data_IF_613593148919
#
_entry.id   IF_613593148919
#
_cell.length_a   1.000
_cell.length_b   1.000
_cell.length_c   1.000
_cell.angle_alpha   90.00
_cell.angle_beta   90.00
_cell.angle_gamma   90.00
#
_symmetry.space_group_name_H-M   'P 1'
#
loop_
_entity.id
_entity.type
_entity.pdbx_description
1 polymer ?
#
# COMPACT_ATOMS: atom_id res chain seq x y z
N UNK A 1 3.17 25.74 -24.55
CA UNK A 1 2.05 26.07 -24.87
C UNK A 1 1.33 24.83 -24.16
N UNK A 2 0.50 24.77 -23.76
CA UNK A 2 -0.50 23.63 -22.75
C UNK A 2 -1.04 22.63 -24.45
N UNK A 3 -0.46 21.68 -24.52
CA UNK A 3 -1.30 20.39 -25.50
C UNK A 3 -2.38 20.48 -25.54
N UNK A 4 -3.03 20.09 -26.04
CA UNK A 4 -4.63 19.72 -26.02
C UNK A 4 -4.92 18.72 -27.34
N UNK A 5 -5.33 17.50 -26.66
CA UNK A 5 -4.93 16.15 -27.32
C UNK A 5 -6.67 15.52 -27.15
N UNK A 6 -7.80 15.63 -28.64
CA UNK A 6 -8.80 14.86 -28.56
C UNK A 6 -8.61 13.92 -29.12
N UNK A 7 -9.64 13.04 -28.79
CA UNK A 7 -9.71 11.16 -29.05
C UNK A 7 -11.03 11.21 -29.03
N UNK A 8 -11.39 10.46 -30.60
CA UNK A 8 -12.16 10.41 -31.10
C UNK A 8 -12.59 8.82 -31.20
N UNK A 9 -13.83 8.12 -30.67
CA UNK A 9 -13.79 6.69 -30.59
C UNK A 9 -15.53 6.00 -30.16
N UNK A 10 -15.09 4.66 -29.70
CA UNK A 10 -16.27 4.35 -29.08
C UNK A 10 -16.10 3.12 -27.74
N UNK A 11 -16.73 3.18 -26.97
CA UNK A 11 -16.51 2.72 -25.32
C UNK A 11 -15.97 1.09 -25.74
N UNK A 12 -16.81 0.40 -26.15
CA UNK A 12 -16.55 -1.07 -26.79
C UNK A 12 -14.80 -1.42 -27.31
N UNK A 13 -14.24 -0.40 -28.08
CA UNK A 13 -12.60 -0.44 -28.60
C UNK A 13 -11.89 0.00 -27.80
N UNK A 14 -11.43 -1.52 -27.50
CA UNK A 14 -10.00 -1.65 -26.38
C UNK A 14 -9.17 -1.11 -26.81
N UNK A 15 -8.67 -0.48 -27.67
CA UNK A 15 -7.88 0.54 -28.27
C UNK A 15 -8.18 2.21 -27.87
N UNK A 16 -9.29 2.65 -28.24
CA UNK A 16 -9.47 3.65 -27.73
C UNK A 16 -9.50 3.91 -26.26
N UNK A 17 -10.18 2.82 -25.89
CA UNK A 17 -10.12 3.20 -23.86
C UNK A 17 -8.65 3.07 -23.43
N UNK A 18 -7.75 2.46 -24.26
CA UNK A 18 -6.42 2.45 -23.98
C UNK A 18 -5.96 3.36 -24.23
N UNK A 19 -5.91 4.26 -25.02
CA UNK A 19 -5.70 5.84 -25.29
C UNK A 19 -6.30 6.82 -24.24
N UNK A 20 -7.56 6.61 -23.86
CA UNK A 20 -7.90 7.50 -23.01
C UNK A 20 -7.45 7.66 -21.91
N UNK A 21 -7.26 6.12 -21.10
CA UNK A 21 -6.86 6.29 -20.34
C UNK A 21 -5.26 6.47 -20.15
N UNK A 22 -4.51 6.34 -20.81
CA UNK A 22 -2.84 6.89 -21.22
C UNK A 22 -3.18 8.39 -20.70
N UNK A 23 -3.82 9.15 -21.83
CA UNK A 23 -3.47 10.90 -21.70
C UNK A 23 -4.51 10.81 -20.99
N UNK A 24 -5.32 10.35 -19.50
CA UNK A 24 -5.96 11.12 -18.62
C UNK A 24 -4.71 10.69 -17.27
N UNK A 25 -4.05 9.84 -17.55
CA UNK A 25 -2.75 9.74 -16.51
C UNK A 25 -1.74 11.45 -16.69
N UNK A 26 -1.24 10.95 -18.29
CA UNK A 26 -0.58 12.27 -18.62
C UNK A 26 -1.16 13.60 -17.92
N UNK A 27 -2.57 13.67 -18.00
CA UNK A 27 -3.04 14.92 -18.00
C UNK A 27 -3.22 14.82 -16.04
N UNK A 28 -2.90 13.80 -15.29
CA UNK A 28 -2.70 14.18 -14.30
C UNK A 28 -1.21 14.27 -14.13
N UNK A 29 -0.47 13.72 -14.26
CA UNK A 29 0.99 14.17 -14.19
C UNK A 29 1.50 15.27 -14.74
N UNK A 30 1.01 16.02 -15.77
CA UNK A 30 1.36 17.15 -16.34
C UNK A 30 0.12 17.92 -16.34
N UNK A 31 -0.67 18.70 -15.35
CA UNK A 31 -1.70 19.09 -15.67
C UNK A 31 -1.86 20.89 -16.37
N UNK A 32 -0.13 21.28 -16.15
CA UNK A 32 -0.11 22.57 -17.04
C UNK A 32 0.05 22.14 -18.52
N UNK A 33 0.66 21.07 -18.75
CA UNK A 33 1.45 20.67 -20.23
C UNK A 33 0.19 20.21 -21.23
N UNK A 34 -0.60 19.54 -20.94
CA UNK A 34 -1.48 18.43 -21.64
C UNK A 34 -2.64 18.52 -20.76
N UNK A 35 -3.92 18.46 -22.06
CA UNK A 35 -5.36 17.81 -21.81
C UNK A 35 -5.92 17.21 -22.63
N UNK A 36 -6.86 16.03 -22.37
CA UNK A 36 -7.67 15.38 -22.92
C UNK A 36 -8.73 15.95 -23.18
N UNK A 37 -9.23 15.49 -24.41
CA UNK A 37 -10.44 15.56 -24.55
C UNK A 37 -11.22 14.61 -25.60
N UNK A 38 -12.18 13.11 -24.45
CA UNK A 38 -12.36 12.80 -25.59
C UNK A 38 -13.82 12.75 -26.11
N UNK A 39 -14.09 11.77 -26.98
CA UNK A 39 -15.26 12.25 -27.98
C UNK A 39 -16.00 10.42 -27.84
N UNK A 40 -16.59 10.26 -27.17
CA UNK A 40 -17.20 8.75 -27.34
C UNK A 40 -18.60 8.97 -28.32
N UNK A 41 -17.99 8.29 -29.06
CA UNK A 41 -19.49 7.46 -30.14
C UNK A 41 -20.39 6.09 -28.97
N UNK A 42 -21.58 6.03 -29.14
CA UNK A 42 -22.35 5.21 -29.02
C UNK A 42 -21.73 3.32 -29.43
N UNK A 43 -20.86 3.28 -30.54
CA UNK A 43 -21.04 2.44 -31.39
C UNK A 43 -19.95 2.57 -32.41
N UNK A 44 -19.12 1.63 -33.39
CA UNK A 44 -18.77 1.46 -34.13
C UNK A 44 -19.34 2.33 -35.72
N UNK A 45 -20.51 2.26 -35.76
CA UNK A 45 -21.20 2.91 -36.84
C UNK A 45 -21.17 4.36 -36.82
N UNK A 46 -22.27 4.76 -35.77
CA UNK A 46 -21.96 5.89 -35.27
C UNK A 46 -20.76 7.00 -35.44
N UNK A 47 -19.55 6.56 -35.42
CA UNK A 47 -17.99 6.51 -35.05
C UNK A 47 -17.77 6.96 -37.08
N UNK A 48 -18.10 5.96 -37.50
CA UNK A 48 -17.76 5.95 -38.85
C UNK A 48 -18.44 7.04 -39.66
N UNK A 49 -19.49 6.71 -39.27
CA UNK A 49 -20.76 7.78 -40.07
C UNK A 49 -19.86 9.33 -39.63
N UNK A 50 -20.04 9.96 -38.78
CA UNK A 50 -19.22 10.84 -38.18
C UNK A 50 -17.61 11.26 -38.81
N UNK A 51 -16.53 10.18 -38.98
CA UNK A 51 -15.35 10.63 -39.85
C UNK A 51 -15.46 10.51 -40.61
N UNK A 52 -16.56 9.81 -41.61
CA UNK A 52 -16.24 9.27 -43.25
C UNK A 52 -17.24 9.96 -44.25
N UNK A 53 -18.17 9.59 -43.24
CA UNK A 53 -19.46 10.19 -44.12
C UNK A 53 -20.07 11.67 -44.03
N UNK A 54 -19.45 12.13 -42.59
CA UNK A 54 -19.61 13.40 -42.48
C UNK A 54 -18.67 14.28 -42.84
N UNK A 55 -17.65 13.35 -43.42
CA UNK A 55 -16.21 14.55 -44.26
C UNK A 55 -14.97 14.61 -42.39
N UNK A 56 -15.72 14.45 -41.67
CA UNK A 56 -14.82 15.33 -40.47
C UNK A 56 -13.02 15.19 -40.85
N UNK A 57 -12.57 14.20 -41.24
CA UNK A 57 -11.47 13.76 -41.50
C UNK A 57 -10.58 14.44 -42.44
N UNK A 58 -11.62 15.04 -43.85
CA UNK A 58 -11.09 15.75 -44.59
C UNK A 58 -10.67 16.88 -44.40
N UNK A 59 -11.00 17.72 -43.04
CA UNK A 59 -10.33 18.69 -43.29
C UNK A 59 -9.00 19.15 -42.48
N UNK A 60 -8.60 17.72 -42.46
CA UNK A 60 -6.98 17.72 -42.43
C UNK A 60 -6.03 17.89 -43.76
N UNK A 61 -4.50 18.52 -43.19
CA UNK A 61 -3.90 18.48 -44.67
C UNK A 61 -3.45 17.19 -45.18
N UNK A 62 -3.07 16.46 -43.85
CA UNK A 62 -2.37 15.04 -43.86
C UNK A 62 -3.39 14.09 -44.54
N UNK A 63 -2.75 13.39 -45.85
CA UNK A 63 -3.33 12.42 -46.39
C UNK A 63 -3.40 11.04 -45.86
N UNK A 64 -2.81 10.48 -44.70
CA UNK A 64 -3.12 10.04 -43.58
C UNK A 64 -4.44 9.99 -42.70
N UNK A 65 -4.51 11.22 -42.19
CA UNK A 65 -6.02 11.20 -41.60
C UNK A 65 -6.88 11.50 -42.58
N UNK A 66 -7.27 11.74 -44.23
CA UNK A 66 -8.18 11.77 -44.83
C UNK A 66 -8.48 10.06 -45.75
N UNK A 67 -7.36 9.16 -45.14
CA UNK A 67 -7.50 7.47 -45.27
C UNK A 67 -7.32 7.00 -43.72
N UNK A 68 -7.53 7.46 -42.99
CA UNK A 68 -7.96 7.16 -41.81
C UNK A 68 -9.39 6.71 -41.50
N UNK A 69 -9.42 5.35 -40.80
CA UNK A 69 -10.87 4.59 -40.82
C UNK A 69 -11.17 3.90 -39.51
N UNK A 70 -10.23 3.60 -38.77
CA UNK A 70 -10.25 2.62 -37.22
C UNK A 70 -10.48 3.69 -36.29
N UNK A 71 -10.66 3.32 -34.86
CA UNK A 71 -10.66 3.79 -33.87
C UNK A 71 -9.40 3.06 -32.73
N UNK A 72 -9.32 4.25 -32.29
CA UNK A 72 -9.18 5.61 -32.29
C UNK A 72 -8.84 6.77 -33.09
N UNK A 73 -9.54 8.12 -33.50
CA UNK A 73 -8.82 9.27 -34.43
C UNK A 73 -8.39 10.22 -33.38
N UNK A 74 -7.30 10.58 -33.27
CA UNK A 74 -6.57 11.63 -32.56
C UNK A 74 -5.80 12.74 -32.84
N UNK A 75 -5.86 14.12 -32.38
CA UNK A 75 -5.45 15.18 -33.25
C UNK A 75 -4.82 16.28 -32.08
N UNK A 76 -4.32 17.30 -31.85
CA UNK A 76 -4.03 18.60 -31.60
C UNK A 76 -4.88 19.31 -31.81
N UNK A 77 -5.20 20.51 -30.83
CA UNK A 77 -5.93 21.68 -31.25
C UNK A 77 -5.21 22.71 -31.38
N UNK A 78 -5.76 23.85 -31.92
CA UNK A 78 -4.93 24.91 -32.25
C UNK A 78 -4.78 25.94 -31.08
N UNK A 79 -5.57 25.85 -29.96
CA UNK A 79 -5.67 26.62 -28.29
C UNK A 79 -6.49 25.94 -28.16
N UNK A 80 -6.70 26.78 -26.35
CA UNK A 80 -7.92 25.83 -25.56
C UNK A 80 -8.93 26.25 -25.52
N UNK A 81 -9.92 25.64 -27.04
CA UNK A 81 -10.74 25.42 -27.35
C UNK A 81 -12.08 24.79 -26.36
N UNK A 82 -13.25 25.20 -26.75
CA UNK A 82 -13.94 25.03 -25.30
C UNK A 82 -14.39 23.44 -24.86
N UNK A 83 -14.92 23.44 -23.69
CA UNK A 83 -15.33 21.97 -22.90
C UNK A 83 -16.63 20.98 -23.40
N UNK A 84 -16.21 21.31 -24.83
CA UNK A 84 -17.89 20.61 -25.69
C UNK A 84 -17.46 19.61 -26.13
N UNK A 85 -18.46 18.67 -26.41
CA UNK A 85 -18.84 17.04 -26.35
C UNK A 85 -18.18 16.55 -27.93
N UNK A 86 -18.49 17.87 -28.75
CA UNK A 86 -18.56 17.67 -30.55
C UNK A 86 -17.29 18.05 -30.84
N UNK A 87 -16.46 17.04 -31.96
CA UNK A 87 -15.38 18.27 -32.64
C UNK A 87 -15.62 19.14 -33.48
N UNK A 88 -15.06 20.43 -33.22
CA UNK A 88 -14.93 21.50 -34.24
C UNK A 88 -13.98 21.25 -35.14
N UNK A 89 -14.10 21.39 -36.92
CA UNK A 89 -13.62 21.83 -37.46
C UNK A 89 -12.24 22.90 -37.45
N UNK A 90 -12.96 24.16 -36.46
CA UNK A 90 -11.95 25.27 -36.30
C UNK A 90 -10.96 24.93 -35.47
N UNK A 91 -10.81 24.00 -34.56
CA UNK A 91 -9.83 23.60 -33.55
C UNK A 91 -8.70 22.34 -34.19
N UNK A 92 -8.97 22.31 -35.48
CA UNK A 92 -7.71 20.99 -36.01
C UNK A 92 -6.47 21.94 -36.14
N UNK A 93 -5.68 21.22 -35.62
CA UNK A 93 -3.83 21.81 -35.52
C UNK A 93 -3.02 20.66 -36.72
N UNK A 94 -3.26 19.87 -35.76
CA UNK A 94 -2.13 18.57 -36.39
C UNK A 94 -3.00 17.17 -36.14
N UNK A 95 -2.92 16.43 -37.05
CA UNK A 95 -3.22 14.96 -36.79
C UNK A 95 -2.00 13.79 -36.35
N UNK A 96 -2.76 13.29 -35.11
CA UNK A 96 -1.97 12.22 -34.40
C UNK A 96 -1.74 10.68 -34.52
N UNK A 97 -2.83 9.96 -35.67
CA UNK A 97 -3.14 9.24 -36.45
C UNK A 97 -4.03 8.44 -35.52
N UNK A 98 -3.66 6.77 -35.49
CA UNK A 98 -4.74 5.75 -35.04
C UNK A 98 -4.15 5.89 -33.43
N UNK A 99 -4.32 4.20 -32.32
CA UNK A 99 -3.47 4.41 -31.47
C UNK A 99 -2.27 4.27 -31.44
N UNK A 100 -1.56 3.60 -32.17
CA UNK A 100 -0.30 3.37 -31.71
C UNK A 100 0.74 4.87 -32.16
N UNK A 101 0.10 5.47 -32.84
CA UNK A 101 0.51 6.56 -33.53
C UNK A 101 0.73 7.93 -32.21
N UNK A 102 -0.16 7.48 -31.66
CA UNK A 102 -0.96 8.37 -30.13
C UNK A 102 0.22 7.86 -29.32
N UNK A 103 0.28 6.82 -28.73
CA UNK A 103 0.87 6.01 -28.02
C UNK A 103 2.71 6.66 -27.85
N UNK A 104 2.96 6.21 -29.19
CA UNK A 104 4.64 7.13 -29.52
C UNK A 104 4.49 8.15 -29.77
N UNK A 105 3.43 9.34 -29.72
CA UNK A 105 3.34 10.66 -29.30
C UNK A 105 3.49 10.85 -28.22
N UNK A 106 2.78 10.25 -26.96
CA UNK A 106 2.48 10.39 -25.73
C UNK A 106 4.34 9.87 -25.28
N UNK A 107 4.78 8.95 -25.71
CA UNK A 107 6.03 8.76 -25.26
C UNK A 107 6.88 9.93 -25.47
N UNK A 108 6.99 10.10 -26.96
CA UNK A 108 7.78 11.22 -27.31
C UNK A 108 7.34 13.09 -26.06
N UNK A 109 5.97 13.00 -26.21
CA UNK A 109 5.71 13.93 -25.22
C UNK A 109 6.27 14.17 -23.57
N UNK A 110 6.69 13.07 -23.08
CA UNK A 110 7.26 12.28 -21.55
C UNK A 110 8.88 12.60 -21.90
N UNK A 111 9.08 12.56 -23.12
CA UNK A 111 10.65 12.80 -23.28
C UNK A 111 10.74 14.16 -23.01
N UNK A 112 11.97 14.12 -22.07
CA UNK A 112 12.80 15.67 -21.59
C UNK A 112 12.75 16.42 -22.67
N UNK A 113 12.53 17.88 -22.25
CA UNK A 113 13.30 19.16 -23.52
C UNK A 113 14.75 19.04 -23.29
N UNK A 114 15.13 18.99 -25.04
CA UNK A 114 16.78 19.47 -25.05
C UNK A 114 16.55 20.90 -24.99
N UNK A 115 16.61 21.42 -23.52
CA UNK A 115 16.87 22.98 -23.32
C UNK A 115 18.09 22.71 -22.58
N UNK A 116 19.13 22.60 -24.01
CA UNK A 116 20.39 22.67 -23.31
C UNK A 116 21.22 23.68 -22.76
N UNK A 117 20.85 22.95 -20.75
CA UNK A 117 21.82 22.34 -20.07
C UNK A 117 21.64 20.96 -19.01
N UNK A 118 22.60 20.21 -19.18
CA UNK A 118 22.03 18.93 -19.48
C UNK A 118 23.21 18.90 -17.58
N UNK A 119 22.35 18.69 -16.81
CA UNK A 119 21.98 17.95 -15.46
C UNK A 119 20.47 17.69 -15.39
N UNK A 120 19.97 17.39 -16.46
CA UNK A 120 18.11 16.92 -16.23
C UNK A 120 18.45 15.69 -15.82
N UNK A 121 17.29 14.74 -15.43
CA UNK A 121 16.88 13.41 -15.35
C UNK A 121 16.50 13.31 -16.87
N UNK A 122 17.80 12.50 -17.21
CA UNK A 122 17.55 11.43 -18.80
C UNK A 122 16.98 10.69 -18.28
N UNK A 123 15.68 9.95 -18.84
CA UNK A 123 15.13 8.88 -19.30
C UNK A 123 16.52 7.94 -20.05
N UNK A 124 17.69 7.15 -19.35
CA UNK A 124 18.52 5.78 -19.73
C UNK A 124 17.80 5.04 -20.82
N UNK A 125 18.11 5.22 -21.80
CA UNK A 125 17.79 3.90 -22.66
C UNK A 125 18.07 2.63 -21.66
N UNK A 126 16.68 2.07 -21.44
CA UNK A 126 17.16 0.91 -20.35
C UNK A 126 17.27 -0.36 -20.98
N UNK A 127 17.56 -0.13 -22.40
CA UNK A 127 17.91 -1.63 -23.39
C UNK A 127 16.35 -2.55 -23.25
N UNK A 128 15.34 -1.87 -23.16
CA UNK A 128 14.39 -3.36 -23.44
C UNK A 128 13.71 -3.22 -24.61
N UNK A 129 13.88 -4.20 -25.21
CA UNK A 129 13.28 -4.39 -26.94
C UNK A 129 12.44 -5.90 -26.07
N UNK A 130 10.69 -5.70 -26.56
CA UNK A 130 9.90 -6.83 -26.58
C UNK A 130 10.45 -7.85 -26.84
N UNK A 131 11.28 -8.47 -27.77
CA UNK A 131 12.30 -9.98 -27.93
C UNK A 131 13.34 -9.80 -27.50
N UNK A 132 13.14 -9.94 -26.13
CA UNK A 132 14.12 -9.88 -25.11
C UNK A 132 14.92 -10.99 -24.61
N UNK A 133 14.19 -12.71 -25.06
CA UNK A 133 14.94 -13.66 -24.90
C UNK A 133 14.56 -13.83 -23.53
N UNK A 134 14.50 -13.19 -22.65
CA UNK A 134 14.11 -13.68 -20.87
C UNK A 134 12.87 -14.07 -20.11
N UNK A 135 12.67 -14.69 -19.44
CA UNK A 135 11.21 -15.36 -19.19
C UNK A 135 10.30 -14.19 -18.87
N UNK A 136 10.17 -13.52 -18.41
CA UNK A 136 9.73 -11.95 -18.17
C UNK A 136 9.53 -11.05 -18.53
N UNK A 137 9.28 -9.50 -18.62
CA UNK A 137 9.66 -8.14 -18.84
C UNK A 137 9.95 -7.82 -17.46
N UNK A 138 8.82 -8.14 -17.01
CA UNK A 138 9.60 -7.78 -14.98
C UNK A 138 9.11 -8.77 -14.22
N UNK A 139 9.84 -9.05 -13.37
CA UNK A 139 10.18 -9.65 -11.78
C UNK A 139 9.47 -8.64 -10.73
N UNK A 140 8.74 -8.64 -9.92
CA UNK A 140 8.47 -7.76 -8.39
C UNK A 140 9.07 -8.76 -7.63
N UNK A 141 10.27 -8.38 -7.02
CA UNK A 141 10.07 -9.05 -5.62
C UNK A 141 10.05 -7.98 -4.33
N UNK A 142 8.70 -8.80 -3.97
CA UNK A 142 7.98 -8.29 -2.91
C UNK A 142 6.48 -8.48 -3.40
N UNK A 143 5.07 -9.00 -2.79
CA UNK A 143 4.07 -9.21 -2.92
C UNK A 143 3.65 -8.02 -1.64
N UNK A 144 4.11 -7.28 -1.35
CA UNK A 144 3.64 -6.24 -0.41
C UNK A 144 2.78 -4.92 -1.47
N UNK A 145 2.10 -3.93 -0.34
CA UNK A 145 1.25 -2.60 -0.94
C UNK A 145 1.55 -2.39 -2.26
N UNK A 146 3.20 -2.00 -2.52
CA UNK A 146 3.77 -1.11 -3.83
C UNK A 146 4.37 -2.31 -4.97
N UNK A 147 5.07 -3.52 -4.59
CA UNK A 147 4.58 -4.41 -5.74
C UNK A 147 3.68 -5.21 -5.92
N UNK A 148 2.77 -5.61 -5.45
CA UNK A 148 1.13 -5.90 -5.92
C UNK A 148 1.13 -4.76 -6.86
N UNK A 149 1.26 -3.44 -6.67
CA UNK A 149 0.09 -2.25 -7.19
C UNK A 149 1.17 -2.46 -8.57
N UNK A 150 2.63 -2.37 -8.92
CA UNK A 150 3.17 -2.02 -9.78
C UNK A 150 2.79 -3.09 -10.94
N UNK A 151 3.07 -4.58 -10.04
CA UNK A 151 2.92 -5.74 -10.96
C UNK A 151 1.36 -5.95 -11.38
N UNK A 152 0.70 -5.41 -11.22
CA UNK A 152 -1.00 -5.50 -11.73
C UNK A 152 -1.12 -4.23 -12.57
N UNK A 153 -0.33 -2.80 -12.87
CA UNK A 153 -0.01 -1.98 -13.52
C UNK A 153 0.61 -2.28 -14.69
N UNK A 154 2.02 -2.54 -14.17
CA UNK A 154 2.91 -3.45 -15.45
C UNK A 154 2.23 -4.28 -16.20
N UNK A 155 1.25 -5.33 -16.05
CA UNK A 155 0.56 -6.34 -16.56
C UNK A 155 -0.99 -5.63 -17.41
N UNK A 156 -1.09 -5.18 -16.88
CA UNK A 156 -2.65 -4.00 -17.38
C UNK A 156 -1.68 -2.99 -18.62
N UNK A 157 -0.34 -2.58 -19.22
CA UNK A 157 -0.18 -2.31 -19.83
C UNK A 157 0.45 -3.20 -20.75
N UNK A 158 0.52 -4.30 -20.73
CA UNK A 158 0.57 -5.34 -21.65
C UNK A 158 2.37 -6.08 -21.09
N UNK A 159 3.02 -5.82 -20.36
CA UNK A 159 4.23 -6.49 -19.10
C UNK A 159 3.65 -7.76 -19.17
N UNK A 160 4.47 -9.36 -19.47
CA UNK A 160 4.64 -10.34 -18.75
C UNK A 160 5.12 -10.21 -17.48
N UNK A 161 4.40 -10.55 -16.59
CA UNK A 161 5.09 -10.09 -14.92
C UNK A 161 4.93 -11.21 -14.33
N UNK A 162 6.33 -11.48 -13.33
CA UNK A 162 6.17 -12.41 -12.26
C UNK A 162 6.50 -11.30 -10.89
N UNK A 163 5.42 -12.07 -9.87
CA UNK A 163 5.33 -11.38 -8.50
C UNK A 163 5.82 -12.46 -7.77
N UNK A 164 7.28 -12.10 -6.80
CA UNK A 164 7.69 -12.99 -5.96
C UNK A 164 7.36 -12.57 -4.63
N UNK A 165 6.63 -13.63 -3.82
CA UNK A 165 6.74 -12.85 -2.32
C UNK A 165 7.05 -13.88 -1.23
N UNK A 166 7.43 -14.08 -0.37
CA UNK A 166 7.65 -14.93 0.54
C UNK A 166 8.25 -13.99 2.27
N UNK A 167 7.51 -15.04 3.04
CA UNK A 167 7.44 -14.20 4.31
C UNK A 167 8.44 -15.23 4.89
N UNK A 168 9.47 -14.31 5.40
CA UNK A 168 9.96 -15.01 6.34
C UNK A 168 9.76 -14.90 8.16
N UNK A 169 9.73 -16.36 8.68
CA UNK A 169 8.63 -15.93 9.82
C UNK A 169 9.72 -14.74 10.91
N UNK A 170 8.80 -14.64 11.53
CA UNK A 170 9.38 -13.46 12.92
C UNK A 170 10.63 -15.09 13.82
N UNK A 171 11.16 -14.29 14.52
CA UNK A 171 11.86 -15.36 15.76
C UNK A 171 10.84 -16.05 16.51
N UNK A 172 9.94 -15.75 16.69
CA UNK A 172 8.65 -16.18 17.33
C UNK A 172 7.66 -17.23 16.36
N UNK A 173 8.32 -17.70 15.32
CA UNK A 173 7.83 -18.41 14.22
C UNK A 173 6.53 -17.76 13.63
N UNK A 174 6.06 -16.62 13.70
CA UNK A 174 4.82 -16.26 13.19
C UNK A 174 5.14 -16.00 11.31
N UNK A 175 3.86 -16.23 10.70
CA UNK A 175 3.97 -16.11 9.12
C UNK A 175 2.70 -15.62 9.02
N UNK A 176 2.64 -15.16 7.70
CA UNK A 176 1.31 -14.91 7.26
C UNK A 176 1.17 -15.00 5.35
N UNK A 177 -0.11 -14.71 4.85
CA UNK A 177 -0.32 -14.95 3.16
C UNK A 177 -0.13 -13.14 1.99
N UNK A 178 -0.41 -13.60 1.80
CA UNK A 178 -0.03 -12.66 0.14
C UNK A 178 -0.40 -11.21 0.44
N UNK A 179 0.18 -9.95 0.40
CA UNK A 179 -0.12 -8.67 0.67
C UNK A 179 0.41 -8.00 1.17
N UNK A 180 1.76 -8.31 1.68
CA UNK A 180 2.53 -7.30 2.75
C UNK A 180 2.61 -6.98 4.07
N UNK A 181 3.07 -5.62 4.54
CA UNK A 181 3.28 -5.76 5.82
C UNK A 181 1.73 -5.14 6.08
N UNK A 182 1.30 -3.72 5.31
CA UNK A 182 0.33 -3.61 6.01
C UNK A 182 -1.09 -3.78 5.78
N UNK A 183 -1.30 -5.25 4.94
CA UNK A 183 -2.59 -6.62 5.14
C UNK A 183 -2.25 -6.80 6.23
N UNK A 184 -1.27 -7.67 6.72
CA UNK A 184 -0.92 -8.59 7.01
C UNK A 184 -0.90 -8.19 8.92
N UNK A 185 0.12 -7.98 8.79
CA UNK A 185 0.73 -6.81 10.29
C UNK A 185 0.97 -5.31 10.78
N UNK A 186 0.60 -4.96 10.11
CA UNK A 186 0.11 -3.17 10.03
C UNK A 186 -1.04 -2.61 10.05
N UNK A 187 -1.51 -1.80 8.78
CA UNK A 187 -2.46 -1.12 9.07
C UNK A 187 -3.92 -1.55 8.83
N UNK A 188 -4.16 -2.34 8.57
CA UNK A 188 -5.25 -3.08 8.44
C UNK A 188 -6.01 -3.52 10.01
N UNK A 189 -5.12 -4.59 10.45
CA UNK A 189 -5.08 -5.16 11.88
C UNK A 189 -5.37 -4.45 13.22
N UNK A 190 -4.02 -3.25 12.78
CA UNK A 190 -3.79 -1.69 14.02
C UNK A 190 -4.81 -1.35 13.63
N UNK A 191 -5.90 -0.99 12.73
CA UNK A 191 -7.01 -0.01 12.44
C UNK A 191 -7.84 -0.79 12.94
N UNK A 192 -8.32 -2.00 12.53
CA UNK A 192 -9.45 -2.58 13.45
C UNK A 192 -9.42 -3.08 14.54
N UNK A 193 -8.22 -3.04 15.29
CA UNK A 193 -7.74 -3.04 16.71
C UNK A 193 -8.38 -1.96 17.76
N UNK A 194 -8.11 -0.95 16.79
CA UNK A 194 -8.17 0.69 17.13
C UNK A 194 -9.90 0.83 16.86
N UNK A 195 -10.40 0.71 15.69
CA UNK A 195 -11.71 0.32 15.53
C UNK A 195 -12.25 -0.21 16.75
N UNK A 196 -12.03 -1.42 17.27
CA UNK A 196 -12.27 -2.22 18.51
C UNK A 196 -12.11 -1.37 19.59
N UNK A 197 -11.17 -0.72 20.54
CA UNK A 197 -10.91 -0.04 21.12
C UNK A 197 -11.92 1.41 21.21
N UNK A 198 -11.97 2.11 20.25
CA UNK A 198 -12.67 3.07 20.02
C UNK A 198 -14.24 2.99 20.56
N UNK A 199 -14.52 1.96 20.13
CA UNK A 199 -15.92 1.09 20.14
C UNK A 199 -16.15 0.95 21.58
N UNK A 200 -15.24 0.42 22.22
CA UNK A 200 -15.37 -0.05 24.15
C UNK A 200 -14.89 1.61 24.62
N UNK A 201 -14.35 2.63 24.36
CA UNK A 201 -14.46 3.87 24.82
C UNK A 201 -15.71 4.34 24.66
N UNK A 202 -16.28 4.49 23.09
CA UNK A 202 -17.81 5.19 22.79
C UNK A 202 -19.17 4.11 23.99
N UNK A 203 -18.75 3.16 24.11
CA UNK A 203 -19.60 2.25 25.20
C UNK A 203 -19.69 2.45 26.56
N UNK A 204 -17.96 2.60 26.89
CA UNK A 204 -18.04 3.09 28.42
C UNK A 204 -18.13 4.56 28.93
N UNK A 205 -18.19 5.14 27.78
CA UNK A 205 -18.22 6.96 28.12
C UNK A 205 -19.12 7.42 27.60
N UNK A 206 -19.71 7.28 26.44
CA UNK A 206 -20.54 7.98 25.81
C UNK A 206 -22.17 8.13 25.52
N UNK A 207 -22.09 6.55 25.44
CA UNK A 207 -23.40 5.85 25.43
C UNK A 207 -24.61 5.86 26.54
N UNK A 208 -24.13 6.42 28.04
CA UNK A 208 -25.16 6.85 29.00
C UNK A 208 -25.69 7.92 28.92
N UNK A 209 -24.53 9.20 28.08
CA UNK A 209 -25.22 10.53 27.76
C UNK A 209 -26.31 10.18 26.75
N UNK A 210 -26.22 9.48 25.70
CA UNK A 210 -27.21 9.07 24.82
C UNK A 210 -28.37 8.49 24.81
N UNK A 211 -28.30 8.30 26.36
CA UNK A 211 -29.32 7.66 26.98
C UNK A 211 -29.87 5.94 26.51
N UNK A 212 -28.69 5.34 26.02
CA UNK A 212 -28.06 4.08 25.51
C UNK A 212 -27.34 2.89 27.19
N UNK A 213 -28.38 2.40 26.94
CA UNK A 213 -28.05 1.36 28.26
C UNK A 213 -26.88 -0.09 27.82
N UNK A 214 -25.57 -0.20 28.43
CA UNK A 214 -24.79 -1.39 28.20
C UNK A 214 -24.11 -1.51 29.23
N UNK A 215 -25.02 -3.07 29.15
CA UNK A 215 -24.72 -4.08 30.18
C UNK A 215 -25.99 -4.81 30.34
N UNK A 216 -26.34 -6.37 31.64
CA UNK A 216 -27.26 -7.25 31.78
C UNK A 216 -28.38 -5.82 32.81
N UNK A 217 -29.87 -6.64 33.18
CA UNK A 217 -30.42 -6.35 34.17
C UNK A 217 -30.14 -6.34 35.29
N UNK A 218 -29.25 -7.11 35.93
CA UNK A 218 -28.46 -7.03 36.74
C UNK A 218 -27.53 -6.42 37.45
N UNK A 219 -27.07 -5.58 37.34
CA UNK A 219 -26.18 -4.22 37.16
C UNK A 219 -27.13 -2.65 37.33
N UNK A 220 -28.28 -2.95 37.75
CA UNK A 220 -29.15 -1.36 37.79
C UNK A 220 -29.56 -1.55 39.49
N UNK A 221 -29.06 -0.67 40.33
CA UNK A 221 -29.45 -0.93 42.40
C UNK A 221 -29.92 0.63 41.87
N UNK A 222 -31.42 0.69 42.25
CA UNK A 222 -32.26 1.97 42.39
C UNK A 222 -32.07 2.60 41.38
N UNK A 223 -32.37 2.23 39.98
CA UNK A 223 -32.86 2.78 38.66
C UNK A 223 -31.19 4.04 37.95
N UNK A 224 -30.07 3.17 38.71
CA UNK A 224 -28.56 3.72 38.53
C UNK A 224 -28.13 2.88 38.16
N UNK A 225 -26.90 2.74 36.63
CA UNK A 225 -26.27 1.70 36.46
C UNK A 225 -24.77 1.89 37.30
N UNK A 226 -24.75 0.66 37.82
CA UNK A 226 -23.45 0.31 38.21
C UNK A 226 -22.43 0.42 36.95
N UNK A 227 -21.14 1.36 36.86
CA UNK A 227 -20.12 0.98 35.89
C UNK A 227 -20.22 0.20 34.78
N UNK A 228 -20.60 0.60 33.56
CA UNK A 228 -20.85 -0.13 32.59
C UNK A 228 -19.69 -1.04 32.08
N UNK A 229 -19.99 -2.13 32.61
CA UNK A 229 -18.72 -3.36 32.40
C UNK A 229 -18.79 -3.85 30.97
N UNK A 230 -17.98 -3.13 30.37
CA UNK A 230 -17.76 -3.58 29.10
C UNK A 230 -16.57 -4.53 28.64
N UNK A 231 -16.58 -5.99 28.45
CA UNK A 231 -15.47 -7.17 28.00
C UNK A 231 -15.23 -7.06 27.09
N UNK A 232 -13.74 -7.09 26.37
CA UNK A 232 -13.34 -7.14 25.21
C UNK A 232 -12.69 -8.84 25.28
N UNK A 233 -13.36 -9.67 24.52
CA UNK A 233 -12.90 -10.62 24.45
C UNK A 233 -11.48 -10.52 23.05
N UNK A 234 -10.60 -10.86 23.96
CA UNK A 234 -9.54 -10.80 22.36
C UNK A 234 -9.54 -11.75 21.71
N UNK A 235 -9.45 -13.12 21.90
CA UNK A 235 -9.45 -14.13 20.98
C UNK A 235 -10.37 -13.71 20.16
N UNK A 236 -12.13 -13.94 20.54
CA UNK A 236 -13.25 -12.96 19.44
C UNK A 236 -12.93 -11.94 18.29
N UNK A 237 -12.25 -10.81 19.27
CA UNK A 237 -11.78 -9.71 18.38
C UNK A 237 -10.46 -10.28 17.07
N UNK A 238 -9.55 -10.57 17.51
CA UNK A 238 -8.60 -11.41 17.31
C UNK A 238 -8.69 -12.32 16.04
N UNK A 239 -9.54 -13.30 16.06
CA UNK A 239 -10.09 -14.06 15.44
C UNK A 239 -10.89 -13.48 13.78
N UNK A 240 -11.97 -12.67 14.37
CA UNK A 240 -12.78 -11.95 13.58
C UNK A 240 -11.29 -11.04 12.48
N UNK A 241 -10.73 -10.26 13.17
CA UNK A 241 -9.66 -9.48 11.73
C UNK A 241 -9.09 -10.29 11.64
N UNK A 242 -8.46 -11.36 11.74
CA UNK A 242 -7.69 -12.68 11.10
C UNK A 242 -8.36 -13.04 9.67
N UNK A 243 -9.86 -13.60 10.29
CA UNK A 243 -10.81 -13.56 9.48
C UNK A 243 -10.97 -13.12 7.67
N UNK A 244 -10.97 -11.92 8.75
CA UNK A 244 -11.11 -10.84 7.37
C UNK A 244 -9.13 -10.38 6.32
N UNK A 245 -8.82 -10.73 7.23
CA UNK A 245 -6.98 -10.61 6.89
C UNK A 245 -6.58 -11.99 5.59
N UNK A 246 -7.19 -12.74 5.99
CA UNK A 246 -7.39 -14.02 5.73
C UNK A 246 -8.11 -13.96 3.83
N UNK A 247 -9.15 -13.41 3.79
CA UNK A 247 -10.42 -12.66 3.06
C UNK A 247 -9.45 -11.92 1.76
N UNK A 248 -8.30 -10.91 2.54
CA UNK A 248 -7.58 -10.09 1.49
C UNK A 248 -6.92 -10.96 1.03
N UNK A 249 -5.99 -12.18 1.36
CA UNK A 249 -4.92 -12.89 0.98
C UNK A 249 -5.44 -13.31 -0.37
N UNK A 250 -6.75 -14.09 0.17
CA UNK A 250 -7.68 -15.03 -1.10
C UNK A 250 -7.52 -13.63 -2.36
N UNK A 251 -8.07 -12.71 -1.76
CA UNK A 251 -8.72 -11.65 -3.62
C UNK A 251 -7.27 -11.35 -3.93
N UNK A 252 -5.89 -10.84 -3.23
CA UNK A 252 -4.87 -9.87 -3.48
C UNK A 252 -4.23 -11.39 -4.62
N UNK A 253 -4.36 -12.66 -3.98
CA UNK A 253 -3.96 -14.01 -5.18
C UNK A 253 -5.12 -13.61 -6.42
N UNK A 254 -6.57 -13.66 -5.98
CA UNK A 254 -7.23 -13.66 -7.16
C UNK A 254 -7.10 -12.46 -8.15
N UNK A 255 -7.11 -11.36 -8.10
CA UNK A 255 -6.68 -10.05 -8.53
C UNK A 255 -5.54 -10.39 -9.54
N UNK A 256 -4.24 -10.48 -9.22
CA UNK A 256 -3.53 -11.01 -9.45
C UNK A 256 -3.52 -11.70 -10.86
N UNK A 257 -4.21 -13.26 -10.70
CA UNK A 257 -4.21 -14.09 -11.37
C UNK A 257 -5.46 -13.59 -12.67
N UNK A 258 -6.39 -12.73 -11.98
CA UNK A 258 -7.21 -11.93 -13.35
C UNK A 258 -6.32 -10.77 -13.87
N UNK A 259 -5.74 -10.97 -13.93
CA UNK A 259 -3.71 -9.45 -14.66
C UNK A 259 -3.14 -10.57 -15.20
N UNK A 260 -3.11 -11.75 -15.29
CA UNK A 260 -2.57 -12.50 -15.76
C UNK A 260 -0.65 -12.68 -15.37
N UNK A 261 -0.66 -11.61 -13.77
CA UNK A 261 0.75 -11.48 -12.87
C UNK A 261 0.55 -13.40 -12.62
N UNK A 262 2.25 -14.16 -13.08
CA UNK A 262 2.81 -15.06 -12.33
C UNK A 262 3.02 -15.03 -11.33
N UNK A 263 1.80 -15.05 -9.85
CA UNK A 263 2.19 -15.22 -8.76
C UNK A 263 3.32 -16.48 -8.29
N UNK A 264 4.31 -16.37 -7.57
CA UNK A 264 5.32 -17.22 -7.28
C UNK A 264 5.61 -17.22 -5.39
N UNK A 265 5.22 -18.20 -4.54
CA UNK A 265 5.69 -17.79 -3.31
C UNK A 265 7.08 -18.36 -2.92
N UNK A 266 7.59 -17.51 -2.94
CA UNK A 266 9.20 -18.21 -3.36
C UNK A 266 10.10 -17.11 -3.43
N UNK A 267 11.46 -17.13 -2.05
CA UNK A 267 12.30 -16.50 -1.57
C UNK A 267 13.31 -16.30 -3.26
N UNK A 268 13.35 -14.84 -3.47
CA UNK A 268 14.34 -14.78 -4.85
C UNK A 268 15.64 -14.15 -4.31
N UNK A 269 16.36 -14.34 -4.79
CA UNK A 269 17.81 -13.85 -4.82
C UNK A 269 18.81 -13.53 -6.27
N UNK A 270 19.67 -12.81 -6.23
CA UNK A 270 20.20 -12.28 -7.95
C UNK A 270 20.97 -13.41 -7.88
N UNK A 271 21.39 -13.63 -8.88
CA UNK A 271 22.75 -14.69 -9.50
C UNK A 271 23.43 -13.61 -10.45
N UNK A 272 22.78 -12.76 -10.74
CA UNK A 272 23.55 -11.94 -11.77
C UNK A 272 22.18 -10.77 -12.48
N UNK A 273 22.60 -9.84 -13.23
CA UNK A 273 21.99 -8.74 -13.42
C UNK A 273 20.20 -9.06 -13.96
N UNK A 274 20.29 -10.27 -14.92
CA UNK A 274 19.21 -10.68 -15.31
C UNK A 274 18.55 -11.77 -14.93
N UNK A 275 18.91 -12.59 -14.04
CA UNK A 275 18.96 -14.18 -13.44
C UNK A 275 18.69 -13.75 -12.17
N UNK A 276 17.20 -14.45 -11.72
CA UNK A 276 17.21 -15.01 -10.09
C UNK A 276 17.01 -16.20 -10.21
N UNK A 277 17.37 -16.69 -8.87
CA UNK A 277 17.49 -17.99 -8.05
C UNK A 277 15.79 -17.97 -7.71
N UNK A 278 15.03 -18.79 -7.45
CA UNK A 278 13.93 -18.88 -6.99
C UNK A 278 13.48 -20.07 -5.51
N UNK A 279 13.57 -19.30 -4.21
CA UNK A 279 13.49 -21.21 -3.54
C UNK A 279 12.07 -20.97 -2.99
N UNK A 280 11.48 -21.81 -2.83
CA UNK A 280 9.86 -22.35 -2.54
C UNK A 280 10.22 -22.86 -1.00
N UNK A 281 8.87 -22.85 -0.09
CA UNK A 281 9.15 -23.29 1.23
C UNK A 281 9.28 -24.96 1.58
N UNK A 282 9.83 -25.53 0.45
CA UNK A 282 10.20 -26.78 0.85
C UNK A 282 12.07 -26.94 0.41
N UNK A 283 12.04 -25.81 0.11
CA UNK A 283 13.71 -25.77 -0.46
C UNK A 283 13.71 -26.18 -1.27
N UNK A 284 12.86 -26.33 -2.62
CA UNK A 284 13.03 -26.62 -3.84
C UNK A 284 13.69 -24.89 -4.60
N UNK A 285 14.93 -25.14 -5.31
CA UNK A 285 15.30 -24.16 -6.34
C UNK A 285 15.24 -24.25 -7.91
N UNK A 286 14.68 -23.12 -8.55
CA UNK A 286 14.78 -22.62 -9.67
C UNK A 286 15.45 -21.54 -10.01
N UNK A 287 15.89 -21.45 -11.29
CA UNK A 287 16.20 -19.94 -11.67
C UNK A 287 15.14 -19.44 -12.71
N UNK A 288 14.91 -18.20 -12.51
CA UNK A 288 14.04 -17.41 -13.47
C UNK A 288 14.98 -16.36 -14.03
N UNK A 289 14.34 -15.61 -15.35
CA UNK A 289 15.28 -14.41 -16.19
C UNK A 289 14.10 -13.56 -16.24
N UNK A 290 15.08 -12.14 -16.23
CA UNK A 290 13.84 -11.06 -16.80
C UNK A 290 14.50 -9.49 -17.07
N UNK A 291 13.84 -8.77 -17.97
CA UNK A 291 14.53 -7.77 -18.64
C UNK A 291 14.56 -6.93 -17.44
N UNK A 292 13.49 -6.68 -16.80
CA UNK A 292 13.83 -5.66 -15.24
C UNK A 292 13.11 -6.40 -14.15
N UNK A 293 13.82 -5.37 -12.98
CA UNK A 293 13.54 -6.10 -11.13
C UNK A 293 12.89 -4.90 -11.03
N UNK A 294 11.71 -5.41 -10.71
CA UNK A 294 11.22 -4.29 -9.08
C UNK A 294 11.88 -4.69 -7.59
N UNK A 295 12.51 -4.17 -7.18
CA UNK A 295 12.98 -4.10 -5.48
C UNK A 295 11.71 -3.46 -4.70
N UNK A 296 10.80 -4.41 -4.21
CA UNK A 296 9.89 -4.31 -3.31
C UNK A 296 9.69 -4.91 -2.10
N UNK A 297 10.65 -5.49 -1.42
CA UNK A 297 10.70 -6.34 -0.11
C UNK A 297 10.67 -5.42 1.03
N UNK A 298 10.06 -4.18 1.05
CA UNK A 298 9.64 -3.48 2.67
C UNK A 298 10.62 -3.73 3.66
N UNK A 299 10.12 -3.59 5.11
CA UNK A 299 11.24 -3.37 5.86
C UNK A 299 10.29 -4.54 7.17
N UNK A 300 11.48 -5.02 7.93
CA UNK A 300 10.69 -5.64 9.28
C UNK A 300 10.97 -5.29 10.68
N UNK A 301 10.82 -5.50 11.79
CA UNK A 301 11.13 -4.81 13.14
C UNK A 301 12.28 -4.98 13.37
N UNK A 302 12.68 -3.77 14.03
CA UNK A 302 14.38 -4.09 14.29
C UNK A 302 14.33 -5.25 15.89
N UNK A 303 14.99 -6.11 16.23
CA UNK A 303 15.07 -7.39 17.13
C UNK A 303 15.46 -5.90 18.34
N UNK A 304 15.06 -6.61 19.54
CA UNK A 304 15.52 -5.44 20.47
C UNK A 304 16.54 -5.96 21.31
N UNK A 305 17.93 -4.94 21.36
CA UNK A 305 19.24 -5.59 21.57
C UNK A 305 19.57 -5.09 23.22
N UNK A 306 19.02 -6.45 23.83
CA UNK A 306 19.55 -6.21 25.04
C UNK A 306 19.40 -8.17 25.42
N UNK A 307 20.41 -7.82 26.79
CA UNK A 307 20.52 -9.10 27.30
C UNK A 307 18.85 -9.95 27.07
N UNK A 308 18.44 -11.18 26.90
CA UNK A 308 17.49 -11.97 26.35
C UNK A 308 16.33 -10.98 25.45
N UNK A 309 16.73 -10.14 25.18
CA UNK A 309 15.48 -9.12 24.49
C UNK A 309 15.22 -10.06 22.96
N UNK A 310 15.54 -11.62 22.60
CA UNK A 310 14.30 -12.24 22.12
C UNK A 310 13.43 -12.74 22.98
N UNK A 311 12.86 -12.45 24.04
CA UNK A 311 11.44 -12.49 24.55
C UNK A 311 10.40 -11.72 24.25
N UNK A 312 11.35 -11.21 23.90
CA UNK A 312 10.21 -9.77 23.38
C UNK A 312 9.53 -10.06 22.06
N UNK A 313 8.06 -9.91 21.76
CA UNK A 313 7.59 -9.88 20.18
C UNK A 313 7.44 -8.59 19.58
N UNK A 314 7.12 -8.33 18.39
CA UNK A 314 7.21 -7.07 17.86
C UNK A 314 5.79 -6.55 17.06
N UNK A 315 5.50 -6.15 16.33
CA UNK A 315 4.17 -5.62 15.32
C UNK A 315 3.98 -7.11 14.80
N UNK A 316 4.65 -7.23 14.15
CA UNK A 316 4.58 -8.85 13.41
C UNK A 316 3.86 -9.75 14.07
N UNK A 317 4.24 -9.93 15.18
CA UNK A 317 3.20 -11.05 16.26
C UNK A 317 1.95 -10.96 16.66
N UNK A 318 1.87 -9.66 17.65
CA UNK A 318 1.29 -9.31 18.44
C UNK A 318 -0.25 -9.19 17.70
N UNK A 319 -0.53 -8.85 16.32
CA UNK A 319 -2.08 -9.32 15.84
C UNK A 319 -2.24 -10.69 15.94
N UNK A 320 -1.44 -11.92 15.60
CA UNK A 320 -1.57 -12.92 15.83
C UNK A 320 -1.41 -13.92 16.99
N UNK A 321 -1.42 -13.29 18.47
CA UNK A 321 -1.53 -13.79 19.64
C UNK A 321 -2.64 -14.40 19.83
N UNK A 322 -3.32 -15.76 20.03
CA UNK A 322 -3.80 -16.66 20.51
C UNK A 322 -4.60 -16.07 21.86
N UNK A 323 -3.49 -15.94 22.30
CA UNK A 323 -4.28 -15.46 24.23
C UNK A 323 -3.68 -13.90 23.92
N UNK A 324 -4.33 -13.29 24.95
CA UNK A 324 -4.86 -11.73 25.47
C UNK A 324 -3.15 -11.49 26.04
N UNK A 325 -2.28 -10.34 25.61
CA UNK A 325 -0.81 -10.27 25.90
C UNK A 325 -0.98 -10.03 27.14
N UNK A 326 -1.78 -9.61 27.75
CA UNK A 326 -2.18 -9.05 29.63
C UNK A 326 -1.42 -7.99 29.48
N UNK A 327 -0.82 -7.68 30.99
CA UNK A 327 0.15 -6.14 31.44
C UNK A 327 1.20 -6.50 29.71
N UNK A 328 1.07 -5.36 29.34
CA UNK A 328 2.03 -5.06 28.59
C UNK A 328 3.03 -4.30 28.39
N UNK A 329 4.51 -4.32 27.67
CA UNK A 329 5.27 -3.35 28.03
C UNK A 329 5.62 -2.65 26.31
N UNK A 330 5.29 -1.71 25.76
CA UNK A 330 5.60 -1.10 24.51
C UNK A 330 6.98 -0.41 24.68
N UNK A 331 8.18 -1.02 23.96
CA UNK A 331 9.02 -0.67 24.16
C UNK A 331 9.71 -0.22 22.69
N UNK A 332 9.76 1.58 23.12
CA UNK A 332 10.09 2.50 22.07
C UNK A 332 8.98 3.01 21.81
N UNK A 333 9.23 4.59 20.70
CA UNK A 333 8.04 5.61 20.94
C UNK A 333 7.62 6.22 19.65
N UNK A 334 7.64 5.06 18.49
CA UNK A 334 7.46 5.31 17.09
C UNK A 334 5.73 5.17 17.33
N UNK A 335 5.26 5.59 15.71
CA UNK A 335 3.75 5.12 15.88
C UNK A 335 3.12 4.38 16.33
N UNK A 336 4.18 3.29 15.83
CA UNK A 336 3.37 1.91 15.97
C UNK A 336 3.77 1.63 17.38
N UNK A 337 4.40 2.13 18.31
CA UNK A 337 4.38 1.83 19.53
C UNK A 337 3.37 2.09 20.21
N UNK A 338 3.13 3.74 19.64
CA UNK A 338 1.75 4.37 20.56
C UNK A 338 0.49 3.57 20.20
N UNK A 339 0.18 3.43 19.00
CA UNK A 339 -1.24 2.87 18.36
C UNK A 339 -0.90 1.60 18.94
N UNK A 340 -0.49 0.62 19.56
CA UNK A 340 -0.19 -0.38 20.11
C UNK A 340 -0.42 -0.40 21.29
N UNK A 341 -0.23 0.24 21.88
CA UNK A 341 -0.18 1.06 23.69
C UNK A 341 -1.48 1.31 23.88
N UNK A 342 -1.76 2.02 22.75
CA UNK A 342 -3.57 2.73 22.61
C UNK A 342 -4.60 2.22 22.73
N UNK A 343 -4.03 1.26 21.66
CA UNK A 343 -5.52 0.26 21.49
C UNK A 343 -5.39 -1.14 22.66
N UNK A 344 -4.15 -1.60 23.02
CA UNK A 344 -4.65 -2.38 24.06
C UNK A 344 -4.92 -1.28 25.08
N UNK A 345 -4.62 -0.50 25.48
CA UNK A 345 -5.12 0.21 26.67
C UNK A 345 -6.55 1.06 26.95
N UNK A 346 -6.90 1.17 25.48
CA UNK A 346 -8.80 1.31 25.10
C UNK A 346 -9.33 -0.01 25.19
N UNK A 347 -8.95 -1.35 24.98
CA UNK A 347 -9.80 -2.85 24.89
C UNK A 347 -9.44 -3.43 26.63
N UNK A 348 -9.17 -2.19 27.22
CA UNK A 348 -8.37 -2.37 28.83
C UNK A 348 -7.60 -3.41 29.38
N UNK A 349 -6.48 -3.09 28.70
CA UNK A 349 -5.23 -4.13 29.23
C UNK A 349 -4.04 -2.82 30.19
N UNK A 350 -3.54 -3.56 31.08
CA UNK A 350 -2.26 -2.27 31.70
C UNK A 350 -1.60 -2.20 30.79
N UNK A 351 -1.46 -1.00 30.25
CA UNK A 351 -0.01 -0.89 29.43
C UNK A 351 1.00 0.42 29.74
N UNK A 352 2.44 -0.13 29.44
CA UNK A 352 3.25 1.07 29.67
C UNK A 352 4.22 0.72 28.41
N UNK A 353 4.57 2.28 28.06
CA UNK A 353 5.08 2.56 27.18
C UNK A 353 6.94 2.96 28.12
N UNK A 354 7.84 2.29 27.38
CA UNK A 354 9.55 2.60 28.14
C UNK A 354 9.60 3.67 26.61
N UNK A 355 10.30 4.85 26.67
CA UNK A 355 10.67 5.97 25.68
C UNK A 355 12.11 6.24 26.29
N UNK A 356 13.27 5.99 25.26
CA UNK A 356 14.35 6.71 25.29
C UNK A 356 14.49 7.91 25.53
N UNK A 357 13.89 9.02 24.75
CA UNK A 357 13.70 10.54 24.65
C UNK A 357 12.94 10.70 24.39
N UNK A 358 11.81 10.96 22.61
CA UNK A 358 11.17 11.68 22.71
C UNK A 358 9.95 10.65 21.80
N UNK A 359 9.02 11.58 21.80
CA UNK A 359 7.86 10.67 21.05
C UNK A 359 7.46 10.71 19.97
N UNK A 360 7.33 10.02 19.43
CA UNK A 360 7.35 9.88 17.61
C UNK A 360 8.13 11.06 16.77
N UNK A 361 9.54 11.02 17.05
CA UNK A 361 10.35 11.35 16.94
C UNK A 361 10.24 11.68 15.03
N UNK A 362 10.35 12.73 14.55
CA UNK A 362 10.15 13.39 13.33
C UNK A 362 8.95 14.18 12.79
N UNK A 363 8.06 13.93 13.58
CA UNK A 363 6.75 14.70 13.53
C UNK A 363 6.61 16.04 14.71
N UNK A 364 5.74 16.96 14.38
CA UNK A 364 5.27 18.07 14.89
C UNK A 364 4.94 17.83 16.30
N UNK A 365 6.24 18.49 16.89
CA UNK A 365 5.99 18.80 18.98
C UNK A 365 4.47 18.41 19.09
N UNK A 366 4.08 20.23 19.07
CA UNK A 366 2.59 20.06 19.51
C UNK A 366 2.44 19.08 19.45
N UNK A 367 1.77 18.50 18.41
CA UNK A 367 1.01 17.40 17.82
C UNK A 367 1.70 15.78 18.83
N UNK A 368 2.68 15.72 18.75
CA UNK A 368 3.20 14.57 19.93
C UNK A 368 2.81 15.08 21.15
N UNK A 369 3.09 16.38 21.77
CA UNK A 369 2.83 16.32 23.47
C UNK A 369 1.48 16.48 23.43
N UNK A 370 0.38 16.68 22.40
CA UNK A 370 -1.35 16.52 22.64
C UNK A 370 -1.45 14.79 23.09
N UNK A 371 -0.92 13.86 21.83
CA UNK A 371 -0.94 12.75 21.69
C UNK A 371 -0.36 12.25 23.16
N UNK A 372 0.96 12.84 23.75
CA UNK A 372 1.26 12.46 24.83
C UNK A 372 0.27 12.66 25.86
N UNK A 373 -0.31 13.76 26.33
CA UNK A 373 -1.02 14.11 27.15
C UNK A 373 -2.36 13.36 27.41
N UNK A 374 -3.01 13.06 25.86
CA UNK A 374 -4.10 12.57 25.83
C UNK A 374 -4.14 11.05 26.34
N UNK A 375 -2.74 10.46 25.55
CA UNK A 375 -2.57 8.80 26.20
C UNK A 375 -2.70 8.58 27.51
N UNK A 376 -1.87 9.58 28.59
CA UNK A 376 -1.75 9.18 29.67
C UNK A 376 -3.20 9.55 30.56
N UNK A 377 -3.90 10.51 30.00
CA UNK A 377 -5.08 10.70 30.55
C UNK A 377 -6.14 9.54 30.52
N UNK A 378 -5.78 8.61 29.32
CA UNK A 378 -7.02 7.62 29.21
C UNK A 378 -5.98 5.98 29.33
N UNK A 379 -5.09 6.32 30.41
CA UNK A 379 -4.87 4.91 31.27
C UNK A 379 -3.11 4.43 30.71
N UNK A 380 -2.58 5.24 29.67
CA UNK A 380 -1.36 4.60 29.54
C UNK A 380 -0.41 4.94 29.91
N UNK A 381 0.58 4.25 30.69
CA UNK A 381 1.82 4.45 31.84
C UNK A 381 2.76 4.87 30.92
N UNK A 382 3.84 5.99 31.23
CA UNK A 382 4.59 6.14 30.38
C UNK A 382 6.08 6.44 31.10
N UNK A 383 7.08 5.45 30.72
CA UNK A 383 8.44 5.14 31.65
C UNK A 383 9.44 5.83 30.58
N UNK A 384 10.07 7.16 30.97
CA UNK A 384 10.10 8.03 30.21
C UNK A 384 11.89 7.76 30.46
N UNK A 385 12.93 8.23 29.61
CA UNK A 385 14.41 8.52 29.72
C UNK A 385 14.74 7.15 30.47
N UNK A 386 14.22 6.00 29.57
CA UNK A 386 14.90 4.43 29.91
C UNK A 386 14.84 3.68 28.38
N UNK A 387 15.77 2.92 28.73
CA UNK A 387 15.43 1.41 27.67
C UNK A 387 15.52 0.40 29.00
N UNK A 388 14.71 -1.02 28.19
CA UNK A 388 15.28 -2.54 28.55
C UNK A 388 16.63 -2.38 28.68
N UNK A 389 17.59 -2.92 29.74
CA UNK A 389 19.06 -3.43 29.52
C UNK A 389 18.73 -5.50 29.66
N UNK A 390 18.17 -5.83 30.51
CA UNK A 390 17.72 -6.97 30.10
C UNK A 390 16.29 -7.60 30.51
N UNK A 391 15.99 -8.96 29.89
CA UNK A 391 14.65 -9.53 29.69
C UNK A 391 14.75 -11.21 30.35
N UNK A 392 13.75 -11.29 31.41
CA UNK A 392 14.01 -12.47 31.67
C UNK A 392 12.83 -13.37 32.30
N UNK A 393 12.81 -14.31 31.67
CA UNK A 393 11.45 -15.64 32.38
C UNK A 393 11.22 -15.35 33.76
N UNK A 394 10.58 -15.40 34.69
CA UNK A 394 9.92 -15.73 35.63
C UNK A 394 9.47 -17.11 35.55
N UNK A 395 8.99 -17.46 37.02
CA UNK A 395 8.45 -18.87 37.51
C UNK A 395 6.85 -18.71 37.05
N UNK A 396 6.40 -17.93 36.91
CA UNK A 396 4.88 -17.45 36.61
C UNK A 396 4.86 -17.21 35.53
N UNK A 397 5.93 -17.91 34.45
CA UNK A 397 5.55 -17.35 33.22
C UNK A 397 5.61 -16.36 32.72
N UNK A 398 6.07 -14.94 33.47
CA UNK A 398 5.90 -13.52 32.87
C UNK A 398 7.23 -13.08 32.44
N UNK A 399 7.37 -12.43 31.68
CA UNK A 399 9.11 -11.51 31.39
C UNK A 399 9.07 -10.22 32.61
N UNK A 400 9.89 -10.51 33.72
CA UNK A 400 10.78 -9.46 34.27
C UNK A 400 11.69 -8.70 33.51
N UNK A 401 11.67 -7.35 33.53
CA UNK A 401 12.29 -6.53 32.78
C UNK A 401 13.33 -5.30 33.59
N UNK A 402 14.55 -5.82 33.58
CA UNK A 402 15.59 -4.87 33.89
C UNK A 402 15.44 -3.67 33.35
N UNK A 403 15.12 -2.01 33.75
CA UNK A 403 15.67 -0.88 32.82
C UNK A 403 17.31 -0.37 33.19
N UNK A 404 17.24 0.72 32.26
CA UNK A 404 18.74 0.92 32.47
C UNK A 404 18.82 2.02 33.21
N UNK A 405 17.78 2.38 33.87
CA UNK A 405 17.75 3.64 35.09
C UNK A 405 18.46 2.48 36.83
N UNK A 406 18.02 0.87 36.49
CA UNK A 406 18.52 -0.55 37.17
C UNK A 406 17.05 -0.61 37.66
N UNK A 407 15.98 0.46 37.66
CA UNK A 407 14.25 -0.25 37.82
C UNK A 407 14.37 -1.46 37.54
N UNK A 408 13.41 -2.23 37.83
CA UNK A 408 12.83 -3.40 37.16
C UNK A 408 10.89 -3.66 37.46
N UNK A 409 10.29 -4.04 36.87
CA UNK A 409 8.83 -4.32 36.65
C UNK A 409 8.85 -5.64 35.48
N UNK A 410 7.45 -6.77 36.13
CA UNK A 410 6.88 -7.55 35.45
C UNK A 410 5.72 -7.28 34.23
N UNK A 411 5.92 -7.80 33.59
CA UNK A 411 5.16 -7.88 32.20
C UNK A 411 4.67 -9.43 31.47
N UNK A 412 3.21 -9.50 31.03
CA UNK A 412 3.00 -10.87 30.76
C UNK A 412 3.34 -10.63 29.00
N UNK A 413 3.57 -9.51 28.71
CA UNK A 413 3.74 -9.31 27.09
C UNK A 413 5.17 -8.16 27.12
N UNK A 414 6.23 -8.27 26.48
CA UNK A 414 7.02 -7.56 25.92
C UNK A 414 6.87 -7.11 24.39
N UNK A 415 6.48 -5.90 23.82
CA UNK A 415 6.21 -5.67 22.51
C UNK A 415 7.25 -4.11 22.40
N UNK A 416 8.51 -4.70 20.91
CA UNK A 416 9.20 -4.05 20.73
C UNK A 416 8.85 -3.27 19.55
N UNK A 417 9.03 -2.06 19.17
CA UNK A 417 8.46 -1.04 18.32
C UNK A 417 9.66 0.11 17.89
N UNK A 418 10.55 -0.39 17.68
CA UNK A 418 12.19 0.47 18.19
C UNK A 418 12.13 1.20 16.79
N UNK A 419 11.55 0.10 15.59
CA UNK A 419 12.22 0.71 14.31
C UNK A 419 11.83 -0.76 13.14
N UNK A 420 12.14 -0.42 12.15
CA UNK A 420 12.24 -1.54 11.03
C UNK A 420 13.47 -1.46 10.06
N UNK A 421 14.23 -2.19 9.67
CA UNK A 421 14.83 -1.73 8.79
C UNK A 421 14.42 -2.30 7.04
N UNK A 422 15.07 -2.45 6.57
CA UNK A 422 14.94 -2.93 4.68
C UNK A 422 15.18 -4.05 5.03
N UNK A 423 14.25 -4.59 4.28
CA UNK A 423 14.78 -5.87 4.07
C UNK A 423 15.02 -6.55 2.77
N UNK A 424 16.67 -6.13 2.80
CA UNK A 424 17.30 -6.47 1.75
C UNK A 424 18.50 -7.61 2.12
N UNK A 425 18.58 -8.22 3.18
CA UNK A 425 19.45 -9.09 3.61
C UNK A 425 18.98 -10.56 2.46
N UNK A 426 19.93 -11.29 1.93
CA UNK A 426 19.79 -12.38 1.16
C UNK A 426 19.50 -11.48 -0.22
N UNK A 427 19.06 -10.51 -1.06
CA UNK A 427 19.12 -10.68 -2.62
C UNK A 427 19.86 -10.48 -3.10
N UNK A 428 21.39 -10.80 -2.85
CA UNK A 428 22.31 -10.86 -3.73
C UNK A 428 23.51 -10.19 -3.49
#
# INVERSE_FOLDING_TARGET
MRKIVHVAGYSACGFYSRIVNVLQSLTVLFPTRIKLVPHDFPDRTAYRTWLIESGFRDNFQEAAAKQHSSSPFCWLAKGDSSGDSTPKVEDIDEFLGGHDDTIKWCQSFMAPCDDGADEGITMQPDGHTADHGYDYDLIVIGGGSGGMAASKEAAALGAKVACLDFVKPSPKGTTWGLGGTCVNVGCIPKKLFHAGSLLNDSFKQDAAAFGIQVGSEDNVQDGMIQEPVTKVHWSALRENIQNYIRSLNFKYRVRLREKEVTYLNKLGTFVDPHTIEVVDKKGRSSTLTSSRFLIATGGRPTPLECEGGDLAISSDDVFALEQSPGKTLCVGASYISLECAGFLAGIGLDVEVAVRSILLRGFDRECADKIDSYMQDHGVKFRRQVTPSKLEKTDSNQIKVTFSDGSEDTYDTVLSAIGRYADTAKLG
#
